data_IF_874280212138
#
_entry.id   IF_874280212138
#
_cell.length_a   1.000
_cell.length_b   1.000
_cell.length_c   1.000
_cell.angle_alpha   90.00
_cell.angle_beta   90.00
_cell.angle_gamma   90.00
#
_symmetry.space_group_name_H-M   'P 1'
#
loop_
_entity.id
_entity.type
_entity.pdbx_description
1 polymer ?
#
# COMPACT_ATOMS: atom_id res chain seq x y z
N UNK A 1 -22.43 22.27 -1.59
CA UNK A 1 -23.02 21.46 -1.47
C UNK A 1 -22.86 20.18 -2.64
N UNK A 2 -21.67 19.29 -1.62
CA UNK A 2 -21.35 17.86 -2.61
C UNK A 2 -21.50 17.06 -1.63
N UNK A 3 -22.53 16.64 -1.26
CA UNK A 3 -22.89 15.47 -1.01
C UNK A 3 -22.13 14.35 -1.50
N UNK A 4 -21.21 13.86 -1.46
CA UNK A 4 -20.89 12.15 -1.61
C UNK A 4 -21.92 11.84 0.18
N UNK A 5 -23.47 11.06 -0.95
CA UNK A 5 -23.95 10.24 -0.42
C UNK A 5 -23.49 9.01 -0.66
N UNK A 6 -22.51 8.77 0.22
CA UNK A 6 -22.22 7.33 0.60
C UNK A 6 -23.24 6.59 1.58
N UNK A 7 -23.68 5.61 0.59
CA UNK A 7 -24.93 4.68 0.73
C UNK A 7 -24.60 3.96 2.10
N UNK A 8 -25.47 4.06 2.85
CA UNK A 8 -25.06 3.08 4.27
C UNK A 8 -25.72 2.10 3.52
N UNK A 9 -24.13 0.87 3.47
CA UNK A 9 -24.45 -0.64 3.43
C UNK A 9 -23.61 -1.37 2.84
N UNK A 10 -22.09 -0.16 1.60
CA UNK A 10 -21.50 -0.79 1.02
C UNK A 10 -20.03 -0.89 2.27
N UNK A 11 -19.83 -2.00 2.58
CA UNK A 11 -18.92 -2.44 3.42
C UNK A 11 -17.72 -1.25 2.51
N UNK A 12 -16.67 -1.39 3.02
CA UNK A 12 -15.71 -1.07 1.85
C UNK A 12 -15.10 -2.13 1.52
N UNK A 13 -15.24 -2.30 -0.26
CA UNK A 13 -14.83 -3.25 -0.93
C UNK A 13 -13.53 -3.44 -0.58
N UNK A 14 -13.12 -4.38 0.17
CA UNK A 14 -11.74 -5.10 0.12
C UNK A 14 -10.97 -5.35 -1.15
N UNK A 15 -10.62 -4.15 -1.50
CA UNK A 15 -9.95 -3.97 -2.50
C UNK A 15 -8.19 -4.28 -3.06
N UNK A 16 -8.32 -6.04 -3.13
CA UNK A 16 -7.31 -6.54 -2.69
C UNK A 16 -6.71 -6.17 -4.14
N UNK A 17 -6.97 -6.03 -5.40
CA UNK A 17 -6.05 -5.76 -6.56
C UNK A 17 -5.22 -4.06 -6.20
N UNK A 18 -6.24 -3.38 -5.40
CA UNK A 18 -5.95 -1.59 -5.20
C UNK A 18 -4.55 -2.19 -4.67
N UNK A 19 -4.72 -3.02 -3.11
CA UNK A 19 -3.86 -2.89 -2.39
C UNK A 19 -2.42 -3.44 -3.01
N UNK A 20 -2.65 -4.60 -3.99
CA UNK A 20 -1.22 -5.05 -4.72
C UNK A 20 -0.65 -4.39 -5.44
N UNK A 21 -1.63 -3.30 -6.21
CA UNK A 21 -1.21 -2.15 -7.32
C UNK A 21 -0.19 -1.49 -6.24
N UNK A 22 -0.57 -0.90 -5.25
CA UNK A 22 -0.02 0.51 -4.58
C UNK A 22 1.17 -0.78 -3.79
N UNK A 23 1.70 -1.49 -3.40
CA UNK A 23 2.31 -2.59 -2.91
C UNK A 23 3.26 -2.65 -3.93
N UNK A 24 2.88 -3.23 -5.33
CA UNK A 24 3.73 -3.11 -6.64
C UNK A 24 4.57 -1.52 -6.84
N UNK A 25 3.52 -0.57 -6.86
CA UNK A 25 4.11 0.63 -7.29
C UNK A 25 5.23 1.16 -5.87
N UNK A 26 5.18 1.30 -5.10
CA UNK A 26 5.55 1.57 -3.30
C UNK A 26 7.43 0.01 -4.24
N UNK A 27 7.29 -0.73 -4.57
CA UNK A 27 8.41 -1.63 -4.70
C UNK A 27 9.20 -1.15 -5.67
N UNK A 28 8.02 -0.73 -6.84
CA UNK A 28 8.92 -0.11 -8.31
C UNK A 28 9.75 1.54 -7.36
N UNK A 29 9.46 2.05 -7.14
CA UNK A 29 9.75 3.30 -6.32
C UNK A 29 10.73 2.99 -5.68
N UNK A 30 10.91 1.96 -4.50
CA UNK A 30 12.28 1.62 -3.90
C UNK A 30 13.41 1.20 -5.13
N UNK A 31 13.34 0.34 -5.60
CA UNK A 31 14.22 -0.09 -6.82
C UNK A 31 14.75 1.18 -7.71
N UNK A 32 14.01 2.14 -7.81
CA UNK A 32 14.02 3.31 -8.59
C UNK A 32 14.85 4.51 -7.96
N UNK A 33 14.38 4.83 -6.54
CA UNK A 33 15.10 5.21 -5.86
C UNK A 33 16.39 4.75 -4.47
N UNK A 34 16.84 3.42 -4.92
CA UNK A 34 17.94 2.80 -4.05
C UNK A 34 18.84 3.54 -3.93
N UNK A 35 19.34 4.42 -4.80
CA UNK A 35 20.82 5.33 -5.15
C UNK A 35 20.27 6.62 -4.58
N UNK A 36 19.30 6.86 -3.99
CA UNK A 36 19.10 8.34 -3.61
C UNK A 36 18.63 8.24 -1.99
N UNK A 37 18.49 7.49 -1.58
CA UNK A 37 17.88 6.87 -0.32
C UNK A 37 18.93 6.64 0.96
N UNK A 38 19.03 7.40 1.78
CA UNK A 38 19.70 7.41 3.14
C UNK A 38 19.29 6.12 3.67
N UNK A 39 20.37 5.61 4.00
CA UNK A 39 20.22 3.89 4.45
C UNK A 39 19.08 3.86 5.77
N UNK A 40 19.16 5.05 6.13
CA UNK A 40 17.81 4.98 7.81
C UNK A 40 16.30 5.31 6.31
N UNK A 41 16.40 6.01 5.58
CA UNK A 41 14.78 6.04 4.62
C UNK A 41 14.51 4.57 3.65
N UNK A 42 15.96 3.53 3.48
CA UNK A 42 15.77 2.71 3.14
C UNK A 42 15.26 1.81 3.98
N UNK A 43 15.73 1.48 5.66
CA UNK A 43 15.25 0.68 6.01
C UNK A 43 13.96 0.70 6.50
N UNK A 44 13.22 2.11 6.51
CA UNK A 44 11.99 2.34 7.06
C UNK A 44 11.41 1.91 5.62
N UNK A 45 11.63 2.22 4.24
CA UNK A 45 10.70 1.96 3.20
C UNK A 45 10.46 0.45 3.30
N UNK A 46 11.61 -0.48 3.66
CA UNK A 46 11.45 -1.97 3.05
C UNK A 46 10.72 -2.03 4.91
N UNK A 47 11.06 -1.61 5.88
CA UNK A 47 10.10 -2.49 6.99
C UNK A 47 8.62 -2.01 6.36
N UNK A 48 8.30 -0.94 6.16
CA UNK A 48 6.59 -0.07 5.62
C UNK A 48 6.45 -1.23 4.34
N UNK A 49 6.97 -1.47 3.44
CA UNK A 49 6.63 -2.33 2.28
C UNK A 49 6.71 -3.74 2.53
N UNK A 50 7.31 -4.23 3.80
CA UNK A 50 7.09 -6.04 4.60
C UNK A 50 5.92 -5.81 4.72
N UNK A 51 5.61 -4.57 5.65
CA UNK A 51 3.89 -4.79 6.82
C UNK A 51 3.24 -4.76 5.86
N UNK A 52 3.31 -3.83 4.95
CA UNK A 52 2.07 -3.71 3.71
C UNK A 52 1.79 -5.74 3.01
N UNK A 53 2.93 -5.81 2.46
CA UNK A 53 2.73 -6.87 2.12
C UNK A 53 2.01 -8.43 3.32
N UNK A 54 2.41 -8.53 4.37
CA UNK A 54 1.72 -9.02 5.37
C UNK A 54 0.31 -8.84 5.49
N UNK A 55 0.08 -7.67 5.65
CA UNK A 55 -0.92 -6.95 5.96
C UNK A 55 -1.91 -7.70 4.55
N UNK A 56 -1.94 -7.57 3.05
CA UNK A 56 -2.04 -7.79 2.32
C UNK A 56 -2.08 -9.66 2.08
N UNK A 57 -1.21 -10.27 2.64
CA UNK A 57 -1.78 -11.51 2.44
C UNK A 57 -2.42 -12.02 3.73
N UNK A 58 -2.52 -11.53 4.93
CA UNK A 58 -3.39 -11.88 5.85
C UNK A 58 -5.20 -11.32 5.23
N UNK A 59 -5.50 -10.31 4.40
CA UNK A 59 -6.22 -10.19 3.89
C UNK A 59 -6.78 -10.82 2.71
N UNK A 60 -5.68 -11.11 2.19
CA UNK A 60 -6.20 -12.30 1.08
C UNK A 60 -6.57 -13.82 1.09
N UNK A 61 -6.27 -14.29 2.42
CA UNK A 61 -6.83 -15.29 3.53
C UNK A 61 -8.17 -15.21 3.76
#
# INVERSE_FOLDING_TARGET
MGLIVTEKGKEPTKDLNMAKFNIDILDSLEQKTKGNLSEQEQQFLSTTLTQLRMAFVEMSK
#
